data_IF_580125684006
#
_entry.id   IF_580125684006
#
_cell.length_a   1.000
_cell.length_b   1.000
_cell.length_c   1.000
_cell.angle_alpha   90.00
_cell.angle_beta   90.00
_cell.angle_gamma   90.00
#
_symmetry.space_group_name_H-M   'P 1'
#
loop_
_entity.id
_entity.type
_entity.pdbx_description
1 polymer ?
#
# COMPACT_ATOMS: atom_id res chain seq x y z
N UNK A 1 18.60 18.84 24.23
CA UNK A 1 18.31 17.80 23.77
C UNK A 1 17.24 17.76 23.02
N UNK A 2 17.32 17.13 21.23
CA UNK A 2 16.96 17.49 20.25
C UNK A 2 15.44 16.67 19.98
N UNK A 3 14.54 17.05 19.96
CA UNK A 3 13.01 15.99 19.92
C UNK A 3 12.54 15.90 18.87
N UNK A 4 12.61 15.07 17.89
CA UNK A 4 11.78 14.90 16.88
C UNK A 4 10.60 14.70 16.77
N UNK A 5 9.61 15.70 16.31
CA UNK A 5 8.27 15.73 16.51
C UNK A 5 7.26 15.03 15.50
N UNK A 6 7.87 15.09 14.09
CA UNK A 6 7.12 15.22 12.60
C UNK A 6 7.69 13.41 12.19
N UNK A 7 6.77 12.49 12.86
CA UNK A 7 6.69 11.49 12.80
C UNK A 7 5.58 11.23 11.53
N UNK A 8 4.55 12.06 11.24
CA UNK A 8 3.81 11.64 9.52
C UNK A 8 5.29 12.22 8.93
N UNK A 9 6.15 12.86 8.64
CA UNK A 9 7.10 12.70 7.88
C UNK A 9 8.10 11.80 7.52
N UNK A 10 8.47 11.26 8.57
CA UNK A 10 9.19 9.75 8.83
C UNK A 10 9.48 9.17 10.18
N UNK A 11 9.79 7.97 10.17
CA UNK A 11 10.19 7.90 11.76
C UNK A 11 11.74 6.82 11.97
N UNK A 12 12.19 7.26 13.16
CA UNK A 12 13.40 6.54 13.19
C UNK A 12 13.04 5.18 12.81
N UNK A 13 14.41 4.64 11.98
CA UNK A 13 14.29 2.98 12.11
C UNK A 13 14.22 2.61 13.85
N UNK A 14 13.54 1.47 14.01
CA UNK A 14 13.51 0.80 15.70
C UNK A 14 15.03 -0.33 16.01
N UNK A 15 15.58 -0.18 16.98
CA UNK A 15 16.86 -1.03 17.10
C UNK A 15 16.66 -2.56 16.65
N UNK A 16 15.77 -2.65 17.28
CA UNK A 16 14.72 -4.19 16.37
C UNK A 16 14.72 -4.69 15.27
N UNK A 17 14.78 -3.80 14.46
CA UNK A 17 14.30 -3.84 12.84
C UNK A 17 16.03 -3.63 12.49
N UNK A 18 16.28 -2.97 13.06
CA UNK A 18 18.28 -2.74 12.64
C UNK A 18 18.91 -4.19 13.23
N UNK A 19 18.96 -4.53 13.88
CA UNK A 19 19.53 -6.06 14.62
C UNK A 19 19.13 -6.80 13.61
N UNK A 20 17.35 -6.80 13.33
CA UNK A 20 17.13 -7.83 12.77
C UNK A 20 17.59 -8.24 10.80
N UNK A 21 17.60 -7.01 10.07
CA UNK A 21 18.74 -6.74 9.07
C UNK A 21 20.01 -7.59 8.76
N UNK A 22 20.76 -6.71 10.06
CA UNK A 22 22.07 -6.69 9.96
C UNK A 22 22.69 -7.97 9.12
N UNK A 23 21.96 -9.52 9.97
CA UNK A 23 22.12 -10.89 8.84
C UNK A 23 22.06 -10.99 7.58
N UNK A 24 20.57 -10.32 6.96
CA UNK A 24 20.69 -10.16 5.57
C UNK A 24 21.45 -8.99 4.65
N UNK A 25 21.94 -8.22 5.39
CA UNK A 25 23.19 -7.31 4.88
C UNK A 25 24.12 -8.07 4.66
N UNK A 26 24.89 -8.67 5.75
CA UNK A 26 26.40 -9.22 5.61
C UNK A 26 25.98 -10.94 5.66
N UNK A 27 25.63 -11.46 5.82
CA UNK A 27 25.70 -13.52 5.90
C UNK A 27 24.80 -14.00 4.88
N UNK A 28 23.50 -13.42 4.68
CA UNK A 28 22.32 -13.99 3.43
C UNK A 28 21.79 -12.60 2.80
N UNK A 29 23.06 -12.68 1.78
CA UNK A 29 23.23 -11.55 0.99
C UNK A 29 23.15 -12.09 -0.61
N UNK A 30 22.45 -13.89 -0.65
CA UNK A 30 22.28 -14.40 -1.73
C UNK A 30 20.89 -13.36 -2.76
N UNK A 31 21.17 -13.76 -4.18
CA UNK A 31 19.84 -13.09 -4.75
C UNK A 31 19.21 -14.22 -4.70
N UNK A 32 18.06 -13.88 -4.62
CA UNK A 32 16.67 -14.80 -4.28
C UNK A 32 16.56 -15.22 -5.40
N UNK A 33 16.49 -14.94 -6.72
CA UNK A 33 16.79 -15.12 -8.43
C UNK A 33 17.41 -16.97 -8.64
N UNK A 34 18.34 -17.10 -7.24
CA UNK A 34 19.18 -17.62 -8.14
C UNK A 34 18.97 -19.15 -7.80
N UNK A 35 19.31 -20.33 -8.69
CA UNK A 35 18.78 -21.28 -8.17
C UNK A 35 19.76 -22.54 -7.49
N UNK A 36 21.09 -21.79 -6.81
CA UNK A 36 22.00 -22.49 -5.81
C UNK A 36 21.72 -22.30 -4.41
N UNK A 37 21.99 -23.14 -3.35
CA UNK A 37 21.75 -23.15 -1.92
C UNK A 37 21.92 -20.92 -1.16
N UNK A 38 22.35 -20.50 -2.00
CA UNK A 38 22.82 -19.10 -1.12
C UNK A 38 21.96 -18.27 -1.72
N UNK A 39 21.23 -18.69 -2.92
CA UNK A 39 20.28 -17.58 -3.57
C UNK A 39 18.73 -17.95 -2.72
N UNK A 40 18.29 -19.75 -2.61
CA UNK A 40 17.53 -19.99 -1.98
C UNK A 40 17.57 -19.72 -0.41
N UNK A 41 18.20 -19.79 0.49
CA UNK A 41 18.36 -18.96 1.60
C UNK A 41 17.64 -17.91 1.62
N UNK A 42 17.97 -16.83 0.30
CA UNK A 42 17.61 -15.64 0.92
C UNK A 42 16.13 -15.66 0.13
N UNK A 43 16.02 -16.52 -0.79
CA UNK A 43 14.34 -16.63 -1.16
C UNK A 43 13.90 -16.75 0.01
N UNK A 44 14.39 -17.56 0.95
CA UNK A 44 13.43 -18.51 1.98
C UNK A 44 12.99 -17.61 3.28
N UNK A 45 13.98 -16.59 3.15
CA UNK A 45 13.51 -15.54 3.48
C UNK A 45 12.61 -14.05 3.14
N UNK A 46 12.86 -13.95 1.71
CA UNK A 46 12.20 -13.32 1.33
C UNK A 46 10.35 -13.54 1.27
N UNK A 47 10.20 -14.87 0.86
CA UNK A 47 8.64 -15.88 1.20
C UNK A 47 8.28 -15.54 2.61
N UNK A 48 9.10 -15.65 3.57
CA UNK A 48 8.43 -15.44 4.79
C UNK A 48 8.54 -14.47 5.21
N UNK A 49 8.67 -12.83 4.48
CA UNK A 49 8.64 -11.48 4.88
C UNK A 49 7.23 -11.58 4.50
N UNK A 50 6.54 -12.53 3.04
CA UNK A 50 6.04 -11.61 2.14
C UNK A 50 4.37 -12.70 2.73
N UNK A 51 4.80 -13.72 3.67
CA UNK A 51 3.80 -14.50 4.50
C UNK A 51 3.53 -13.66 5.85
N UNK A 52 4.42 -12.98 6.42
CA UNK A 52 4.34 -12.02 7.75
C UNK A 52 3.16 -10.56 6.99
N UNK A 53 3.92 -10.20 6.00
CA UNK A 53 3.04 -8.67 5.44
C UNK A 53 1.48 -9.06 4.86
N UNK A 54 1.34 -10.56 4.47
CA UNK A 54 0.18 -10.66 4.06
C UNK A 54 -1.19 -11.21 5.43
N UNK A 55 -0.34 -11.89 6.40
CA UNK A 55 -0.59 -12.32 7.36
C UNK A 55 -1.02 -10.95 8.33
N UNK A 56 -0.47 -9.65 8.21
CA UNK A 56 -0.50 -8.56 8.96
C UNK A 56 -1.78 -7.51 8.51
N UNK A 57 -2.10 -7.81 7.30
CA UNK A 57 -3.24 -7.12 6.63
C UNK A 57 -4.22 -7.87 6.27
N UNK A 58 -4.28 -9.24 6.57
CA UNK A 58 -5.48 -10.57 5.96
C UNK A 58 -5.30 -10.71 4.94
N UNK A 59 -4.43 -10.61 3.79
CA UNK A 59 -3.87 -11.21 2.95
C UNK A 59 -3.66 -12.23 2.47
N UNK A 60 -3.43 -12.58 1.39
CA UNK A 60 -2.47 -13.97 0.91
C UNK A 60 -1.19 -13.59 0.33
N UNK A 61 -0.07 -14.47 0.73
CA UNK A 61 1.32 -14.01 0.07
C UNK A 61 1.29 -13.91 -1.27
N UNK A 62 -0.08 -14.63 -2.03
CA UNK A 62 0.52 -13.95 -3.49
C UNK A 62 0.07 -12.72 -4.15
N UNK A 63 -0.73 -12.48 -2.95
CA UNK A 63 -1.20 -10.98 -3.34
C UNK A 63 0.06 -9.67 -3.08
N UNK A 64 0.83 -9.70 -2.27
CA UNK A 64 1.53 -9.10 -1.69
C UNK A 64 3.14 -8.87 -2.80
N UNK A 65 3.22 -7.45 -3.47
CA UNK A 65 4.43 -7.26 -4.18
C UNK A 65 5.24 -6.11 -3.38
N UNK A 66 6.52 -6.14 -3.56
CA UNK A 66 7.58 -5.63 -2.63
C UNK A 66 7.49 -4.20 -3.71
N UNK A 67 8.14 -2.99 -3.20
CA UNK A 67 8.31 -2.04 -3.76
C UNK A 67 9.41 -1.01 -3.25
N UNK A 68 9.85 -0.29 -3.96
CA UNK A 68 10.81 1.01 -2.97
C UNK A 68 9.99 1.95 -2.11
N UNK A 69 8.50 1.33 -1.97
CA UNK A 69 7.89 2.43 -0.73
C UNK A 69 6.11 3.18 -1.90
N UNK A 70 5.88 4.15 -0.95
CA UNK A 70 4.47 4.39 -1.12
C UNK A 70 3.92 4.59 -2.91
N UNK A 71 5.13 5.98 -2.48
CA UNK A 71 5.11 6.38 -4.14
C UNK A 71 5.11 5.23 -5.39
N UNK A 72 6.19 4.05 -5.19
CA UNK A 72 6.41 3.22 -6.49
C UNK A 72 4.85 2.18 -6.43
N UNK A 73 4.45 2.22 -5.05
CA UNK A 73 3.01 1.07 -5.39
C UNK A 73 1.98 1.74 -5.78
N UNK A 74 1.70 3.56 -5.28
CA UNK A 74 0.62 4.29 -5.62
C UNK A 74 0.77 4.55 -7.20
N UNK A 75 1.79 4.54 -8.07
CA UNK A 75 1.75 4.50 -9.02
C UNK A 75 1.53 3.53 -10.07
N UNK A 76 1.76 2.02 -9.31
CA UNK A 76 1.76 0.59 -10.20
C UNK A 76 0.49 0.64 -9.50
N UNK A 77 -0.19 0.63 -8.84
CA UNK A 77 -1.81 0.60 -8.56
C UNK A 77 -2.38 1.57 -9.13
N UNK A 78 -2.39 2.58 -9.21
CA UNK A 78 -3.39 3.33 -10.24
C UNK A 78 -2.95 3.55 -11.80
N UNK A 79 -2.04 3.33 -12.61
CA UNK A 79 -1.65 2.99 -13.81
C UNK A 79 -2.65 1.61 -13.98
N UNK A 80 -2.09 0.56 -13.47
CA UNK A 80 -2.54 -0.83 -13.46
C UNK A 80 -4.35 -0.91 -13.75
N UNK A 81 -4.86 -0.03 -12.39
CA UNK A 81 -6.44 -0.09 -12.50
C UNK A 81 -6.63 0.97 -13.51
N UNK A 82 -6.40 2.00 -13.93
CA UNK A 82 -6.18 2.82 -15.38
C UNK A 82 -6.38 1.77 -16.81
N UNK A 83 -4.96 1.27 -16.90
CA UNK A 83 -5.42 0.66 -17.92
C UNK A 83 -5.89 -0.97 -18.22
N UNK A 84 -6.41 -1.33 -16.57
CA UNK A 84 -7.35 -2.72 -16.69
C UNK A 84 -8.72 -1.96 -17.42
N UNK A 85 -9.04 -0.72 -16.58
CA UNK A 85 -9.90 -0.01 -17.58
C UNK A 85 -10.11 -0.01 -18.70
N UNK A 86 -8.86 0.88 -19.16
CA UNK A 86 -8.81 1.15 -20.75
C UNK A 86 -9.28 0.29 -21.33
N UNK A 87 -8.75 -1.04 -20.95
CA UNK A 87 -9.08 -2.02 -21.98
C UNK A 87 -10.76 -2.60 -22.09
N UNK A 88 -11.40 -1.61 -21.27
CA UNK A 88 -12.97 -2.61 -21.37
C UNK A 88 -13.47 -0.92 -21.69
N UNK A 89 -12.92 0.11 -22.51
CA UNK A 89 -13.14 1.93 -22.90
C UNK A 89 -13.54 2.91 -21.41
N UNK A 90 -13.19 1.99 -20.48
CA UNK A 90 -13.40 2.93 -18.96
C UNK A 90 -12.44 3.74 -18.68
N UNK A 91 -12.57 5.32 -18.84
CA UNK A 91 -11.63 5.99 -18.51
C UNK A 91 -11.57 6.94 -17.22
N UNK A 92 -12.69 7.06 -16.88
CA UNK A 92 -12.51 7.75 -15.90
C UNK A 92 -12.41 7.49 -14.27
N UNK A 93 -12.02 8.12 -13.15
CA UNK A 93 -10.82 7.81 -11.96
C UNK A 93 -11.94 8.85 -11.29
N UNK A 94 -12.12 8.24 -9.95
CA UNK A 94 -12.05 9.30 -8.99
C UNK A 94 -11.39 9.16 -7.26
N UNK A 95 -10.73 10.32 -7.21
CA UNK A 95 -10.20 10.64 -5.98
C UNK A 95 -10.62 11.85 -5.49
N UNK A 96 -10.00 12.28 -4.28
CA UNK A 96 -9.62 13.22 -3.57
C UNK A 96 -8.86 14.48 -3.58
N UNK A 97 -9.28 15.61 -3.39
CA UNK A 97 -8.43 16.62 -3.49
C UNK A 97 -6.81 16.53 -2.97
N UNK A 98 -7.26 16.19 -1.46
CA UNK A 98 -6.24 16.24 -0.40
C UNK A 98 -5.35 14.85 -0.18
N UNK A 99 -5.03 14.08 -1.41
CA UNK A 99 -4.75 12.80 -1.33
C UNK A 99 -2.86 13.37 -1.48
N UNK A 100 -2.21 12.08 -1.32
CA UNK A 100 -0.68 12.36 -1.59
C UNK A 100 -0.60 12.95 -2.71
N UNK A 101 1.09 13.58 -3.15
CA UNK A 101 1.17 14.13 -4.32
C UNK A 101 2.03 12.83 -5.27
N UNK A 102 1.86 11.47 -4.28
CA UNK A 102 2.07 10.31 -5.41
C UNK A 102 1.10 9.74 -6.47
N UNK A 103 -0.39 9.84 -5.70
CA UNK A 103 -1.47 9.76 -6.00
C UNK A 103 -1.96 11.12 -7.07
N UNK A 104 -1.70 12.50 -6.42
CA UNK A 104 -1.93 13.26 -7.46
C UNK A 104 -1.50 13.66 -8.63
N UNK A 105 -0.09 13.22 -8.51
CA UNK A 105 1.19 13.13 -9.97
C UNK A 105 0.41 12.50 -11.18
N UNK A 106 0.37 11.33 -10.42
CA UNK A 106 -0.20 10.42 -11.05
C UNK A 106 -1.13 10.59 -12.09
N UNK A 107 -2.45 10.74 -11.17
CA UNK A 107 -3.83 11.34 -11.94
C UNK A 107 -3.20 12.32 -12.86
N UNK A 108 -2.64 13.79 -12.85
CA UNK A 108 -2.17 13.96 -13.78
C UNK A 108 -1.47 13.54 -14.95
N UNK A 109 -0.55 12.47 -14.67
CA UNK A 109 -0.27 12.29 -16.07
C UNK A 109 -1.05 11.07 -16.56
N UNK A 110 -1.97 10.46 -15.88
CA UNK A 110 -3.19 9.60 -16.64
C UNK A 110 -4.47 10.94 -17.25
N UNK A 111 -4.52 12.34 -16.75
CA UNK A 111 -5.29 13.19 -17.54
C UNK A 111 -4.45 13.37 -19.20
N UNK A 112 -2.70 13.58 -19.33
CA UNK A 112 -2.21 13.51 -20.16
C UNK A 112 -2.48 12.26 -22.01
N UNK A 113 -2.75 11.21 -20.73
CA UNK A 113 -2.93 10.06 -21.03
C UNK A 113 -4.06 10.03 -22.01
N UNK A 114 -5.47 11.01 -22.02
CA UNK A 114 -6.68 10.80 -21.86
C UNK A 114 -7.33 10.38 -21.26
N UNK A 115 -7.40 10.24 -19.58
CA UNK A 115 -8.02 9.99 -18.63
C UNK A 115 -9.01 10.96 -18.05
N UNK A 116 -10.22 10.72 -17.58
CA UNK A 116 -11.53 11.70 -17.01
C UNK A 116 -10.87 11.43 -15.37
N UNK A 117 -10.79 12.79 -14.87
CA UNK A 117 -10.36 12.36 -13.01
C UNK A 117 -11.33 13.43 -13.05
N UNK A 118 -12.20 13.30 -11.70
CA UNK A 118 -12.69 13.84 -10.82
C UNK A 118 -12.34 13.69 -9.41
N UNK A 119 -11.64 14.77 -8.86
CA UNK A 119 -11.33 15.50 -7.60
C UNK A 119 -12.59 15.37 -6.30
N UNK A 120 -13.27 14.39 -5.61
CA UNK A 120 -14.12 15.17 -4.81
C UNK A 120 -13.26 15.93 -3.72
N UNK A 121 -14.07 16.98 -2.90
CA UNK A 121 -14.03 17.66 -1.74
C UNK A 121 -13.70 16.81 -0.52
N UNK A 122 -13.31 17.49 -0.08
CA UNK A 122 -13.46 16.53 1.75
C UNK A 122 -14.09 18.06 2.21
N UNK A 123 -15.39 17.85 3.89
CA UNK A 123 -15.65 18.58 4.44
C UNK A 123 -14.67 19.11 5.48
N UNK A 124 -15.68 19.98 6.13
CA UNK A 124 -14.72 20.87 7.13
C UNK A 124 -14.19 19.86 8.23
N UNK A 125 -14.41 18.64 8.39
CA UNK A 125 -13.84 17.40 9.09
C UNK A 125 -12.85 16.88 8.26
N UNK A 126 -12.29 16.91 7.46
CA UNK A 126 -11.51 16.26 6.28
C UNK A 126 -11.73 14.73 5.86
N UNK A 127 -13.20 14.75 6.14
CA UNK A 127 -13.92 13.43 5.41
C UNK A 127 -13.91 13.47 4.18
N UNK A 128 -14.02 12.49 3.22
CA UNK A 128 -14.93 12.22 2.16
C UNK A 128 -15.78 11.25 2.07
N UNK A 129 -16.95 11.96 1.93
CA UNK A 129 -18.47 11.61 2.15
C UNK A 129 -18.60 10.07 1.14
N UNK A 130 -19.09 8.76 1.53
CA UNK A 130 -18.83 7.74 0.69
C UNK A 130 -20.36 8.27 -0.23
N UNK A 131 -21.25 8.79 0.01
CA UNK A 131 -22.51 9.30 -1.13
C UNK A 131 -21.94 10.20 -2.26
N UNK A 132 -21.13 11.18 -1.79
CA UNK A 132 -20.01 11.41 -2.97
C UNK A 132 -19.82 11.02 -3.96
N UNK A 133 -18.82 9.69 -3.60
CA UNK A 133 -18.26 8.60 -4.52
C UNK A 133 -19.08 7.90 -4.78
N UNK A 134 -20.57 7.51 -4.41
CA UNK A 134 -21.43 6.89 -5.00
C UNK A 134 -22.14 8.00 -5.79
N UNK A 135 -22.05 9.10 -5.91
CA UNK A 135 -22.63 9.99 -7.19
C UNK A 135 -21.63 10.40 -8.05
N UNK A 136 -20.76 10.46 -7.92
CA UNK A 136 -19.69 10.58 -8.81
C UNK A 136 -19.59 9.58 -9.80
N UNK A 137 -19.54 8.30 -9.46
CA UNK A 137 -19.56 7.03 -10.20
C UNK A 137 -20.14 6.74 -11.56
N UNK A 138 -19.61 6.82 -12.44
CA UNK A 138 -20.31 6.39 -14.16
C UNK A 138 -19.90 5.01 -14.70
N UNK A 139 -20.69 4.77 -15.47
CA UNK A 139 -20.60 3.82 -16.22
C UNK A 139 -19.00 3.37 -17.10
N UNK A 140 -18.17 4.84 -17.10
CA UNK A 140 -16.76 4.91 -17.63
C UNK A 140 -16.10 4.84 -16.48
N UNK A 141 -16.42 5.03 -14.93
CA UNK A 141 -15.21 4.93 -14.09
C UNK A 141 -14.59 3.30 -13.98
N UNK A 142 -13.34 3.35 -13.54
CA UNK A 142 -12.53 2.30 -13.39
C UNK A 142 -11.91 2.30 -12.37
N UNK A 143 -11.35 3.51 -11.78
CA UNK A 143 -10.39 3.32 -10.40
C UNK A 143 -11.62 4.49 -9.58
N UNK A 144 -11.59 4.01 -8.12
CA UNK A 144 -11.98 5.27 -6.89
C UNK A 144 -10.51 4.68 -6.54
N UNK A 145 -9.53 6.39 -5.56
CA UNK A 145 -8.59 5.96 -5.03
C UNK A 145 -8.85 6.98 -3.98
N UNK A 146 -8.85 6.50 -2.58
CA UNK A 146 -8.73 7.65 -1.88
C UNK A 146 -7.60 6.71 -0.78
N UNK A 147 -7.32 7.53 0.26
CA UNK A 147 -6.18 7.21 0.88
C UNK A 147 -7.11 7.02 2.16
N UNK A 148 -6.60 6.63 3.34
CA UNK A 148 -7.00 5.63 4.17
C UNK A 148 -7.11 6.82 5.59
N UNK A 149 -5.76 7.09 5.83
CA UNK A 149 -5.40 8.37 6.59
C UNK A 149 -4.63 9.41 5.92
N UNK A 150 -4.85 10.47 5.97
CA UNK A 150 -4.55 11.92 5.88
C UNK A 150 -2.88 11.74 6.65
N UNK A 151 -2.04 12.34 5.91
CA UNK A 151 -1.00 12.83 6.19
C UNK A 151 -0.45 14.08 7.31
N UNK A 152 -1.25 14.46 6.74
CA UNK A 152 -1.39 15.98 7.38
C UNK A 152 -2.45 16.45 8.68
N UNK A 153 -3.23 16.19 8.71
CA UNK A 153 -4.33 16.07 9.69
C UNK A 153 -4.42 15.22 10.06
N UNK A 154 -4.45 14.01 9.73
CA UNK A 154 -5.00 12.70 10.67
C UNK A 154 -5.54 12.01 10.40
N UNK A 155 -7.01 12.85 9.18
CA UNK A 155 -7.95 12.10 9.58
C UNK A 155 -8.18 10.92 8.38
N UNK A 156 -9.09 10.37 9.60
CA UNK A 156 -9.13 8.87 8.71
C UNK A 156 -10.36 8.51 8.47
N UNK A 157 -10.36 8.32 6.93
CA UNK A 157 -11.21 7.76 5.73
C UNK A 157 -12.63 7.25 5.99
N UNK A 158 -13.76 6.80 5.46
CA UNK A 158 -14.79 5.68 5.75
C UNK A 158 -14.12 4.48 4.56
N UNK A 159 -13.16 4.06 4.72
CA UNK A 159 -13.10 2.97 3.38
C UNK A 159 -13.60 1.81 3.15
N UNK A 160 -14.11 1.23 4.55
CA UNK A 160 -14.92 -0.01 4.02
C UNK A 160 -15.85 0.26 3.65
N UNK A 161 -16.61 1.07 3.92
CA UNK A 161 -17.93 2.02 2.88
C UNK A 161 -17.74 1.92 1.83
N UNK A 162 -16.65 2.65 1.67
CA UNK A 162 -16.29 3.65 -0.02
C UNK A 162 -16.38 1.84 -0.93
N UNK A 163 -15.38 1.36 0.07
CA UNK A 163 -14.83 0.07 -0.85
C UNK A 163 -16.20 -0.85 -0.93
N UNK A 164 -17.18 -1.20 0.23
CA UNK A 164 -18.67 -1.44 -0.12
C UNK A 164 -18.76 -1.00 -1.21
N UNK A 165 -19.31 0.35 -1.46
CA UNK A 165 -19.98 0.87 -2.93
C UNK A 165 -18.96 0.67 -4.28
N UNK A 166 -18.20 0.58 -4.03
CA UNK A 166 -16.84 0.76 -5.20
C UNK A 166 -16.94 -0.82 -5.87
N UNK A 167 -17.51 -2.22 -4.94
CA UNK A 167 -17.38 -3.34 -4.76
C UNK A 167 -18.95 -3.81 -5.58
N UNK A 168 -20.19 -3.06 -5.01
CA UNK A 168 -21.20 -3.00 -5.72
C UNK A 168 -21.84 -2.53 -7.13
N UNK A 169 -20.76 -1.48 -7.54
CA UNK A 169 -20.99 -0.83 -8.33
C UNK A 169 -19.62 -1.58 -9.57
N UNK A 170 -19.37 -2.69 -9.10
CA UNK A 170 -18.31 -3.18 -9.87
C UNK A 170 -16.81 -2.46 -10.23
N UNK A 171 -16.86 -1.27 -9.72
CA UNK A 171 -15.48 -0.68 -9.90
C UNK A 171 -13.94 -0.58 -8.81
N UNK A 172 -12.91 -0.72 -9.58
CA UNK A 172 -11.70 -1.41 -9.08
C UNK A 172 -11.83 0.06 -7.35
N UNK A 173 -11.48 -0.31 -6.55
CA UNK A 173 -11.08 0.79 -5.48
C UNK A 173 -9.10 0.18 -4.97
N UNK A 174 -8.56 0.89 -4.89
CA UNK A 174 -7.10 1.51 -4.39
C UNK A 174 -7.07 2.63 -3.06
N UNK A 175 -6.45 2.28 -1.91
CA UNK A 175 -6.45 2.71 -0.94
C UNK A 175 -4.38 3.51 -0.68
N UNK A 176 -4.10 4.56 -0.52
CA UNK A 176 -2.75 5.00 -0.05
C UNK A 176 -3.17 4.43 1.95
N UNK A 177 -2.83 3.32 2.28
CA UNK A 177 -2.59 3.23 3.11
C UNK A 177 -1.26 3.37 4.29
N UNK A 178 -0.79 4.39 3.61
CA UNK A 178 1.03 4.18 4.16
C UNK A 178 0.79 5.14 5.84
N UNK A 179 -0.01 5.63 5.97
CA UNK A 179 -0.26 6.41 7.44
C UNK A 179 -1.21 5.73 8.07
N UNK A 180 -1.97 4.46 7.84
CA UNK A 180 -2.49 3.57 8.18
C UNK A 180 -2.03 2.43 8.86
N UNK A 181 -1.36 1.73 8.11
CA UNK A 181 -0.84 0.76 8.46
C UNK A 181 0.10 0.55 9.29
N UNK A 182 0.59 0.00 10.28
CA UNK A 182 1.28 -0.02 11.74
C UNK A 182 0.91 1.44 12.86
N UNK A 183 -0.47 2.23 12.23
CA UNK A 183 -0.71 2.93 13.67
C UNK A 183 -2.02 2.51 13.39
N UNK A 184 -3.11 2.29 13.19
CA UNK A 184 -4.58 1.49 13.23
C UNK A 184 -4.76 0.00 12.68
N UNK A 185 -5.92 -0.71 12.78
CA UNK A 185 -5.93 -1.72 12.25
C UNK A 185 -6.46 -1.96 10.68
N UNK A 186 -5.35 -3.01 9.99
CA UNK A 186 -5.72 -2.80 8.45
C UNK A 186 -6.11 -3.91 8.33
N UNK A 187 -7.38 -4.24 7.62
CA UNK A 187 -7.71 -5.51 6.92
C UNK A 187 -7.98 -5.47 5.38
N UNK A 188 -7.69 -6.22 4.56
CA UNK A 188 -8.09 -6.03 3.30
C UNK A 188 -9.29 -6.49 2.77
N UNK A 189 -10.13 -7.05 3.82
CA UNK A 189 -11.13 -8.11 3.29
C UNK A 189 -12.54 -7.29 4.02
N UNK A 190 -11.74 -6.59 5.32
CA UNK A 190 -12.94 -5.47 6.11
C UNK A 190 -13.10 -3.89 5.13
N UNK A 191 -12.04 -3.57 4.73
CA UNK A 191 -11.89 -2.55 4.04
C UNK A 191 -12.62 -2.89 2.04
N UNK A 192 -12.65 -3.81 1.89
CA UNK A 192 -13.31 -4.44 0.27
C UNK A 192 -12.22 -3.54 -0.47
N UNK A 193 -11.02 -3.54 -0.33
CA UNK A 193 -9.97 -3.02 -1.27
C UNK A 193 -9.74 -3.95 -2.30
N UNK A 194 -9.34 -3.41 -3.33
CA UNK A 194 -8.52 -4.33 -4.56
C UNK A 194 -7.22 -4.18 -4.25
N UNK A 195 -6.67 -2.77 -4.25
CA UNK A 195 -5.38 -2.46 -3.70
C UNK A 195 -4.84 -1.43 -2.64
N UNK A 196 -3.95 -2.07 -2.24
CA UNK A 196 -3.27 -0.78 -1.22
C UNK A 196 -1.94 -0.87 -0.85
N UNK A 197 -1.51 0.64 -0.90
CA UNK A 197 -0.32 1.05 -0.90
C UNK A 197 0.51 0.86 0.56
N UNK A 198 1.88 0.99 0.82
CA UNK A 198 2.38 0.81 1.96
C UNK A 198 3.85 1.54 1.75
N UNK A 199 4.43 2.09 2.64
CA UNK A 199 5.84 2.91 2.89
C UNK A 199 6.49 2.34 4.25
N UNK A 200 7.55 1.37 4.48
CA UNK A 200 8.00 1.18 6.23
C UNK A 200 8.66 2.17 6.83
N UNK A 201 8.88 3.22 6.03
CA UNK A 201 9.22 4.54 7.04
C UNK A 201 8.56 5.08 7.86
N UNK A 202 7.10 5.10 7.50
CA UNK A 202 6.27 5.46 8.00
C UNK A 202 6.30 5.00 9.84
N UNK A 203 6.24 3.68 10.06
CA UNK A 203 6.24 2.22 10.96
C UNK A 203 7.49 2.19 11.68
N UNK A 204 8.61 3.30 11.52
CA UNK A 204 9.83 2.17 12.18
C UNK A 204 10.50 1.15 10.76
N UNK A 205 10.40 1.38 9.95
CA UNK A 205 11.01 0.37 9.01
C UNK A 205 12.15 1.68 8.18
N UNK A 206 12.86 0.82 7.34
CA UNK A 206 13.74 1.45 6.43
C UNK A 206 13.00 2.24 5.46
N UNK A 207 13.78 3.69 4.99
CA UNK A 207 13.47 4.22 3.57
C UNK A 207 13.89 3.19 2.62
N UNK A 208 13.27 3.66 1.30
CA UNK A 208 13.42 3.07 0.27
C UNK A 208 12.95 1.50 0.23
N UNK A 209 11.67 1.13 1.01
CA UNK A 209 11.09 -0.08 1.17
C UNK A 209 9.26 0.00 1.44
N UNK A 210 8.81 -0.79 0.42
CA UNK A 210 7.35 -0.48 0.93
C UNK A 210 6.68 -2.25 0.12
N UNK A 211 5.06 -1.68 -0.04
CA UNK A 211 4.66 -2.79 -1.05
C UNK A 211 3.36 -2.73 -1.45
N UNK A 212 3.15 -3.19 -2.41
CA UNK A 212 1.85 -3.05 -3.00
C UNK A 212 1.12 -4.53 -2.44
N UNK A 213 -0.24 -4.17 -1.98
CA UNK A 213 -1.43 -5.11 -1.80
C UNK A 213 -2.30 -5.11 -3.45
N UNK A 214 -2.43 -6.24 -3.82
CA UNK A 214 -2.94 -6.48 -5.15
C UNK A 214 -3.84 -7.72 -5.04
N UNK A 215 -5.00 -7.91 -5.04
CA UNK A 215 -6.25 -8.85 -5.00
C UNK A 215 -6.04 -10.03 -6.20
N UNK A 216 -6.07 -10.83 -5.85
CA UNK A 216 -6.10 -12.12 -6.75
C UNK A 216 -7.12 -11.83 -7.72
N UNK A 217 -6.26 -11.68 -9.60
CA UNK A 217 -7.00 -11.32 -10.47
C UNK A 217 -6.49 -9.67 -11.00
N UNK A 218 -5.73 -9.16 -10.33
CA UNK A 218 -5.84 -7.70 -10.50
C UNK A 218 -4.65 -7.88 -11.33
N UNK A 219 -4.23 -7.67 -12.87
CA UNK A 219 -3.45 -7.16 -13.40
C UNK A 219 -2.43 -6.17 -13.70
N UNK A 220 -1.60 -6.05 -12.41
CA UNK A 220 -0.36 -5.16 -12.46
C UNK A 220 0.25 -5.06 -13.90
N UNK A 221 0.10 -4.09 -13.52
CA UNK A 221 1.50 -2.93 -14.94
C UNK A 221 3.08 -2.64 -14.32
N UNK A 222 3.65 -3.23 -15.32
CA UNK A 222 5.08 -2.96 -14.64
C UNK A 222 5.68 -1.71 -15.14
N UNK A 223 6.12 -1.13 -13.99
CA UNK A 223 6.16 0.70 -14.13
C UNK A 223 7.96 0.65 -13.84
N UNK A 224 8.41 -0.56 -13.86
CA UNK A 224 10.01 -0.70 -13.40
C UNK A 224 10.44 -1.91 -14.52
N UNK A 225 10.88 -2.03 -15.58
CA UNK A 225 11.18 -2.77 -16.92
C UNK A 225 13.07 -3.17 -16.47
N UNK A 226 12.75 -4.58 -16.54
CA UNK A 226 14.20 -5.30 -16.53
C UNK A 226 14.02 -6.92 -15.91
N UNK A 227 14.59 -7.21 -14.78
CA UNK A 227 14.83 -8.51 -14.66
C UNK A 227 13.04 -9.45 -13.62
N UNK A 228 12.82 -10.75 -13.72
CA UNK A 228 11.60 -10.95 -13.39
C UNK A 228 11.78 -10.85 -12.16
N UNK A 229 11.61 -10.29 -11.29
CA UNK A 229 11.38 -10.01 -9.86
C UNK A 229 9.85 -10.24 -9.72
N UNK A 230 9.44 -9.95 -8.53
CA UNK A 230 8.46 -9.86 -7.76
C UNK A 230 7.24 -10.27 -9.40
N UNK A 231 7.41 -11.56 -9.49
CA UNK A 231 6.36 -12.63 -10.54
C UNK A 231 6.48 -11.98 -11.34
N UNK A 232 7.08 -11.07 -12.51
CA UNK A 232 7.68 -10.44 -13.31
C UNK A 232 6.89 -9.28 -13.37
N UNK A 233 6.30 -8.84 -12.17
CA UNK A 233 5.71 -7.74 -11.88
C UNK A 233 6.60 -6.17 -11.95
N UNK A 234 7.71 -6.58 -10.90
CA UNK A 234 8.52 -5.25 -10.88
C UNK A 234 10.28 -5.84 -10.78
N UNK A 235 10.83 -5.12 -11.34
CA UNK A 235 12.62 -5.17 -12.36
C UNK A 235 13.28 -5.03 -10.90
N UNK A 236 13.96 -5.20 -10.81
CA UNK A 236 14.99 -5.06 -9.12
C UNK A 236 15.20 -6.52 -8.47
N UNK A 237 16.81 -6.54 -7.91
CA UNK A 237 17.05 -7.78 -6.65
C UNK A 237 16.46 -7.11 -5.55
N UNK A 238 16.05 -7.99 -5.16
CA UNK A 238 14.94 -7.72 -3.91
C UNK A 238 15.37 -7.24 -2.78
N UNK A 239 17.11 -6.92 -2.30
CA UNK A 239 17.56 -7.13 -1.36
C UNK A 239 17.20 -6.04 -0.35
N UNK A 240 16.43 -5.21 -1.20
CA UNK A 240 15.22 -4.18 -0.12
C UNK A 240 14.11 -4.93 0.56
N UNK A 241 13.82 -5.93 -0.01
CA UNK A 241 12.38 -7.22 0.47
C UNK A 241 13.10 -7.47 1.88
N UNK A 242 13.72 -7.96 2.17
CA UNK A 242 14.32 -8.42 2.95
C UNK A 242 14.72 -7.50 4.36
N UNK A 243 14.42 -6.15 3.85
CA UNK A 243 14.07 -5.28 5.42
C UNK A 243 12.61 -5.50 5.54
N UNK A 244 12.25 -5.52 5.03
CA UNK A 244 10.69 -5.62 6.04
C UNK A 244 10.03 -6.77 6.28
N UNK A 245 10.72 -8.16 6.06
CA UNK A 245 10.71 -9.15 6.86
C UNK A 245 10.55 -9.25 8.73
N UNK A 246 11.40 -8.06 9.01
CA UNK A 246 12.11 -7.99 10.74
C UNK A 246 11.21 -6.69 11.15
N UNK A 247 10.85 -5.92 10.13
CA UNK A 247 10.27 -4.47 10.76
C UNK A 247 8.69 -4.90 11.14
N UNK A 248 8.36 -5.96 10.65
CA UNK A 248 6.64 -5.95 10.74
C UNK A 248 6.74 -7.14 11.78
N UNK A 249 7.80 -8.13 12.10
CA UNK A 249 7.63 -9.23 13.12
C UNK A 249 6.92 -9.14 14.75
N UNK A 250 8.01 -7.84 14.83
CA UNK A 250 7.46 -7.36 16.10
C UNK A 250 6.89 -5.83 16.86
N UNK A 251 6.75 -4.85 15.84
CA UNK A 251 5.81 -3.73 16.16
C UNK A 251 4.35 -4.36 15.69
N UNK A 252 4.32 -4.79 14.37
CA UNK A 252 2.76 -4.95 14.47
C UNK A 252 2.18 -6.21 14.94
N UNK A 253 2.96 -7.42 15.41
CA UNK A 253 2.39 -7.95 16.40
C UNK A 253 1.91 -7.65 18.05
N UNK A 254 2.69 -6.53 18.51
CA UNK A 254 3.03 -5.76 19.43
C UNK A 254 1.47 -4.82 19.22
N UNK A 255 1.48 -4.09 18.13
CA UNK A 255 0.28 -3.06 18.01
C UNK A 255 -0.80 -3.93 17.89
N UNK A 256 -1.04 -5.58 17.03
CA UNK A 256 -2.30 -6.42 16.99
C UNK A 256 -2.36 -6.51 18.24
N UNK A 257 -1.50 -6.78 18.93
CA UNK A 257 -1.99 -7.31 20.84
C UNK A 257 -2.25 -6.37 21.28
N UNK A 258 -2.00 -4.96 21.05
CA UNK A 258 -2.81 -4.07 22.10
C UNK A 258 -3.83 -3.69 21.24
N UNK A 259 -3.94 -3.64 19.74
CA UNK A 259 -5.57 -3.43 19.50
C UNK A 259 -6.47 -4.71 19.95
N UNK A 260 -6.08 -5.34 19.81
CA UNK A 260 -6.84 -6.83 20.09
C UNK A 260 -7.52 -6.73 21.49
N UNK A 261 -6.56 -6.36 22.22
CA UNK A 261 -7.07 -5.66 24.00
C UNK A 261 -7.49 -4.56 24.32
N UNK A 262 -7.87 -3.54 23.28
CA UNK A 262 -8.86 -2.40 23.09
C UNK A 262 -10.06 -2.61 23.06
N UNK A 263 -10.88 -2.27 24.18
CA UNK A 263 -11.99 -2.03 24.06
C UNK A 263 -12.52 -1.94 22.59
N UNK A 264 -13.56 -2.64 22.13
CA UNK A 264 -14.31 -1.98 20.89
C UNK A 264 -14.99 -0.90 20.53
N UNK A 265 -15.22 -0.01 21.52
CA UNK A 265 -15.70 1.43 21.53
C UNK A 265 -15.03 2.19 22.13
N UNK A 266 -14.28 2.93 21.01
CA UNK A 266 -14.26 4.66 21.24
C UNK A 266 -15.51 5.18 21.88
N UNK A 267 -15.59 5.71 22.62
CA UNK A 267 -16.55 6.82 23.13
C UNK A 267 -17.15 7.90 22.16
N UNK A 268 -17.88 7.73 21.42
CA UNK A 268 -18.37 8.95 20.30
C UNK A 268 -18.56 10.63 20.63
#
# INVERSE_FOLDING_TARGET
MTVYADNAATTQMSDSVLKAMMPLLTDIYGNPSSLHSVGQIAKEHLEAARETVAECIGADPKEIYFTSGGSEADNQAIRSAAYIGARKGKKHIISSKFEHHAVLHTLDALKKEGFEVTLLDVYSNGIVKPEDVANAITDETCLVTIMTANNEIGTIQPIAEIGRICKEKGVLFHTDAVQAVGHIPVNVKDMNCDMLSVSAHKFHGPKGVGFLYARKGILLTNIIYGGAQERNKRAGTENMAFFLLLVWQQPLRMLQTIFRKMPKRLPQ
#
